data_IF_007490159113
#
_entry.id   IF_007490159113
#
_cell.length_a   1.000
_cell.length_b   1.000
_cell.length_c   1.000
_cell.angle_alpha   90.00
_cell.angle_beta   90.00
_cell.angle_gamma   90.00
#
_symmetry.space_group_name_H-M   'P 1'
#
loop_
_entity.id
_entity.type
_entity.pdbx_description
1 polymer ?
#
# COMPACT_ATOMS: atom_id res chain seq x y z
N UNK A 1 4.75 9.98 12.94
CA UNK A 1 4.26 10.96 12.22
C UNK A 1 2.72 11.00 11.35
N UNK A 2 2.06 12.20 11.12
CA UNK A 2 0.70 12.05 10.92
C UNK A 2 0.29 13.45 9.37
N UNK A 3 0.06 13.09 8.71
CA UNK A 3 -0.18 13.65 7.20
C UNK A 3 -2.51 13.38 7.14
N UNK A 4 -2.47 15.03 6.88
CA UNK A 4 -3.83 15.46 7.46
C UNK A 4 -4.90 16.13 6.27
N UNK A 5 -4.95 16.30 5.04
CA UNK A 5 -4.44 14.96 3.79
C UNK A 5 -3.01 15.40 3.73
N UNK A 6 -2.35 14.10 3.31
CA UNK A 6 -1.16 14.65 2.33
C UNK A 6 -1.00 15.08 1.70
N UNK A 7 -0.41 16.32 0.45
CA UNK A 7 -0.27 17.01 -0.71
C UNK A 7 0.08 15.29 -1.69
N UNK A 8 0.52 14.12 -1.37
CA UNK A 8 1.13 13.16 -1.96
C UNK A 8 0.83 11.90 -1.33
N UNK A 9 0.07 10.87 -1.35
CA UNK A 9 0.60 9.45 -0.50
C UNK A 9 0.87 8.21 -1.95
N UNK A 10 2.05 7.68 -1.62
CA UNK A 10 1.73 6.69 -2.82
C UNK A 10 2.46 5.46 -2.80
N UNK A 11 2.16 4.09 -3.38
CA UNK A 11 3.25 2.55 -2.94
C UNK A 11 4.28 3.20 -3.96
N UNK A 12 5.89 2.56 -4.16
CA UNK A 12 6.76 2.71 -4.50
C UNK A 12 7.51 1.54 -4.44
N UNK A 13 8.41 1.04 -5.35
CA UNK A 13 9.46 -0.17 -5.51
C UNK A 13 10.45 -0.30 -6.28
N UNK A 14 11.27 0.08 -5.35
CA UNK A 14 12.71 -0.07 -5.62
C UNK A 14 13.48 -1.55 -5.57
N UNK A 15 14.21 -1.81 -6.85
CA UNK A 15 15.19 -2.78 -7.40
C UNK A 15 14.55 -3.61 -8.73
N UNK A 16 15.07 -4.80 -8.93
CA UNK A 16 14.77 -4.98 -9.81
C UNK A 16 13.33 -6.58 -9.29
N UNK A 17 12.64 -6.60 -10.91
CA UNK A 17 11.52 -7.78 -10.30
C UNK A 17 12.29 -9.00 -9.45
N UNK A 18 11.60 -9.13 -8.76
CA UNK A 18 12.13 -10.43 -7.50
C UNK A 18 12.73 -10.40 -6.24
N UNK A 19 13.34 -8.61 -6.41
CA UNK A 19 14.22 -8.55 -5.13
C UNK A 19 13.66 -6.86 -4.59
N UNK A 20 12.45 -6.49 -5.30
CA UNK A 20 11.92 -5.45 -5.31
C UNK A 20 11.61 -4.56 -3.68
N UNK A 21 11.69 -4.07 -2.78
CA UNK A 21 11.78 -3.44 -1.94
C UNK A 21 10.48 -2.37 -2.18
N UNK A 22 10.07 -2.80 -1.03
CA UNK A 22 8.18 -1.91 -1.44
C UNK A 22 8.12 -0.80 -0.32
N UNK A 23 7.24 0.05 -0.59
CA UNK A 23 7.83 1.60 0.15
C UNK A 23 6.23 2.12 0.17
N UNK A 24 6.28 2.46 1.18
CA UNK A 24 4.48 3.94 1.06
C UNK A 24 5.28 4.79 1.24
N UNK A 25 5.35 6.21 0.92
CA UNK A 25 5.49 7.76 1.08
C UNK A 25 4.47 8.67 1.08
N UNK A 26 4.41 9.37 2.14
CA UNK A 26 3.29 10.53 2.38
C UNK A 26 4.39 11.81 2.44
N UNK A 27 3.75 12.54 1.64
CA UNK A 27 4.58 13.94 1.61
C UNK A 27 3.45 14.63 2.02
N UNK A 28 3.80 15.94 2.57
CA UNK A 28 2.78 17.05 2.46
C UNK A 28 3.35 18.22 3.93
N UNK A 29 3.03 19.47 3.87
CA UNK A 29 3.28 20.56 4.75
C UNK A 29 5.08 20.46 4.90
N UNK A 30 5.68 20.45 3.68
CA UNK A 30 7.22 20.40 3.20
C UNK A 30 8.13 19.05 3.84
N UNK A 31 7.36 18.04 4.56
CA UNK A 31 8.17 16.90 5.52
C UNK A 31 7.82 15.88 3.86
N UNK A 32 8.47 15.18 4.31
CA UNK A 32 8.61 13.36 3.26
C UNK A 32 8.62 12.27 4.51
N UNK A 33 7.61 11.65 4.48
CA UNK A 33 7.63 10.12 5.66
C UNK A 33 7.61 8.96 4.74
N UNK A 34 8.42 8.19 4.90
CA UNK A 34 8.44 6.53 4.19
C UNK A 34 8.65 5.52 5.34
N UNK A 35 7.59 4.13 5.07
CA UNK A 35 7.92 3.52 5.90
C UNK A 35 8.50 2.19 4.43
N UNK A 36 9.17 1.02 4.87
CA UNK A 36 8.78 -0.09 4.43
C UNK A 36 7.38 -1.09 4.51
N UNK A 37 7.22 -1.95 3.16
CA UNK A 37 6.45 -2.90 3.38
C UNK A 37 6.39 -3.84 2.88
N UNK A 38 5.55 -5.00 2.86
CA UNK A 38 5.86 -5.95 2.38
C UNK A 38 4.80 -6.23 0.70
N UNK A 39 5.03 -6.45 -0.17
CA UNK A 39 4.64 -6.51 -1.85
C UNK A 39 2.81 -7.21 -1.20
N UNK A 40 2.36 -8.32 -0.36
CA UNK A 40 1.21 -8.97 -0.09
C UNK A 40 0.21 -7.74 1.18
N UNK A 41 1.69 -6.76 1.86
CA UNK A 41 0.66 -5.43 2.55
C UNK A 41 0.06 -4.71 1.90
N UNK A 42 0.60 -4.18 0.66
CA UNK A 42 0.25 -2.93 -0.33
C UNK A 42 -1.06 -3.65 -0.52
N UNK A 43 -0.67 -5.12 -1.62
CA UNK A 43 -2.08 -5.94 -2.39
C UNK A 43 -3.47 -6.05 -1.42
N UNK A 44 -3.19 -6.23 -0.19
CA UNK A 44 -4.40 -6.59 0.87
C UNK A 44 -4.64 -4.95 1.26
N UNK A 45 -4.00 -3.85 1.39
CA UNK A 45 -4.42 -2.87 1.94
C UNK A 45 -5.36 -2.37 0.55
N UNK A 46 -5.05 -1.96 -0.63
CA UNK A 46 -5.52 -1.72 -1.68
C UNK A 46 -6.89 -2.29 -1.76
N UNK A 47 -7.05 -3.37 -1.91
CA UNK A 47 -8.18 -3.90 -1.64
C UNK A 47 -9.20 -4.05 -0.92
N UNK A 48 -8.46 -3.44 0.57
CA UNK A 48 -9.60 -3.32 1.44
C UNK A 48 -9.87 -2.16 1.49
N UNK A 49 -9.29 -1.07 0.94
CA UNK A 49 -9.64 0.34 0.48
C UNK A 49 -10.84 0.30 -0.14
N UNK A 50 -10.92 -0.27 -1.37
CA UNK A 50 -12.09 -0.35 -2.41
C UNK A 50 -13.25 -0.98 -1.93
N UNK A 51 -12.85 -1.79 -0.85
CA UNK A 51 -13.66 -2.94 -0.04
C UNK A 51 -14.92 -2.20 0.98
N UNK A 52 -14.52 -1.29 1.59
CA UNK A 52 -14.55 -0.44 2.33
C UNK A 52 -15.41 0.84 1.52
N UNK A 53 -14.88 1.13 1.16
CA UNK A 53 -15.48 2.67 0.01
C UNK A 53 -16.41 2.39 -0.70
N UNK A 54 -16.37 0.83 -1.64
CA UNK A 54 -18.08 0.96 -1.64
C UNK A 54 -18.96 0.11 -1.08
N UNK A 55 -18.68 -0.39 0.59
CA UNK A 55 -19.61 -0.69 1.26
C UNK A 55 -20.29 0.53 1.48
N UNK A 56 -19.51 1.44 2.09
CA UNK A 56 -19.88 3.28 2.34
C UNK A 56 -20.56 3.82 1.42
N UNK A 57 -20.15 3.35 0.45
CA UNK A 57 -21.14 3.98 -1.23
C UNK A 57 -22.42 3.37 -0.89
N UNK A 58 -22.52 1.99 -0.78
CA UNK A 58 -23.59 1.38 -0.96
C UNK A 58 -24.48 1.76 0.31
N UNK A 59 -24.36 1.87 1.78
CA UNK A 59 -24.60 2.62 2.45
C UNK A 59 -24.89 4.23 2.44
N UNK A 60 -24.58 4.77 1.48
CA UNK A 60 -25.22 6.31 1.14
C UNK A 60 -24.09 7.04 1.93
N UNK A 61 -22.96 6.74 2.56
CA UNK A 61 -22.32 7.25 3.13
C UNK A 61 -21.45 8.71 2.98
N UNK A 62 -20.98 7.66 1.53
CA UNK A 62 -19.44 8.42 -0.13
C UNK A 62 -20.45 8.55 -1.32
N UNK A 63 -20.07 9.22 -1.93
CA UNK A 63 -20.30 9.08 -2.80
C UNK A 63 -18.76 8.94 -4.26
N UNK A 64 -19.22 7.66 -4.68
CA UNK A 64 -17.93 7.03 -5.39
C UNK A 64 -17.92 7.95 -6.65
N UNK A 65 -16.57 8.45 -7.51
CA UNK A 65 -16.65 9.06 -8.17
C UNK A 65 -17.37 7.88 -9.90
N UNK A 66 -18.10 8.55 -10.36
CA UNK A 66 -18.57 8.17 -11.79
C UNK A 66 -17.79 7.00 -12.97
N UNK A 67 -16.75 7.60 -13.16
CA UNK A 67 -15.62 7.05 -13.66
C UNK A 67 -14.29 6.98 -12.49
N UNK A 68 -13.74 5.64 -12.66
CA UNK A 68 -12.25 5.51 -12.31
C UNK A 68 -11.75 6.61 -12.19
N UNK A 69 -10.63 7.46 -11.51
CA UNK A 69 -9.32 8.66 -11.85
C UNK A 69 -8.95 8.04 -13.14
N UNK A 70 -8.68 8.31 -14.15
CA UNK A 70 -7.72 7.68 -15.17
C UNK A 70 -6.55 7.40 -14.79
N UNK A 71 -5.52 6.81 -14.16
CA UNK A 71 -4.43 7.00 -14.01
C UNK A 71 -3.55 6.47 -15.39
N UNK A 72 -3.15 7.57 -15.45
CA UNK A 72 -1.99 8.12 -16.24
C UNK A 72 -0.59 6.43 -15.98
N UNK A 73 -0.74 5.71 -16.85
CA UNK A 73 0.07 4.20 -16.71
C UNK A 73 1.20 4.26 -15.78
N UNK A 74 1.56 4.95 -15.57
CA UNK A 74 3.21 5.32 -14.89
C UNK A 74 3.12 5.40 -13.35
N UNK A 75 3.49 4.26 -12.67
CA UNK A 75 3.29 4.27 -11.22
C UNK A 75 4.23 5.73 -10.87
N UNK A 76 3.34 6.30 -10.01
CA UNK A 76 4.43 7.81 -10.02
C UNK A 76 5.73 7.68 -8.59
N UNK A 77 7.02 7.98 -9.39
CA UNK A 77 8.35 7.80 -8.47
C UNK A 77 8.22 8.58 -7.37
N UNK A 78 8.92 7.50 -6.48
CA UNK A 78 9.22 7.71 -5.12
C UNK A 78 10.13 9.06 -4.73
N UNK A 79 9.70 9.72 -4.13
CA UNK A 79 10.46 11.23 -4.21
C UNK A 79 11.53 11.13 -3.56
N UNK A 80 12.87 11.77 -3.89
CA UNK A 80 14.40 11.36 -2.98
C UNK A 80 14.51 12.99 -2.31
N UNK A 81 14.95 12.51 -0.66
CA UNK A 81 15.94 11.08 -0.54
C UNK A 81 14.96 10.42 0.05
N UNK A 82 14.69 9.05 0.17
CA UNK A 82 14.11 8.14 0.75
C UNK A 82 14.35 7.30 1.61
N UNK A 83 14.54 8.06 2.82
CA UNK A 83 14.74 7.53 4.51
C UNK A 83 13.81 6.96 5.03
N UNK A 84 13.10 5.57 5.16
CA UNK A 84 12.63 5.03 5.77
C UNK A 84 12.23 4.72 7.27
N UNK A 85 11.52 5.31 8.21
CA UNK A 85 11.69 5.54 9.37
C UNK A 85 11.49 3.71 9.74
N UNK A 86 10.81 3.10 9.11
CA UNK A 86 10.43 1.63 10.33
C UNK A 86 9.76 0.47 8.96
N UNK A 87 9.99 -0.63 9.22
CA UNK A 87 9.26 -1.79 8.69
C UNK A 87 7.81 -1.77 8.83
N UNK A 88 6.93 -1.96 8.38
CA UNK A 88 5.41 -2.08 8.94
C UNK A 88 5.55 -3.51 9.27
N UNK A 89 4.66 -3.49 10.21
CA UNK A 89 4.22 -5.06 10.80
C UNK A 89 3.03 -4.92 11.02
N UNK A 90 1.77 -3.89 11.52
CA UNK A 90 0.83 -3.88 11.59
C UNK A 90 0.20 -2.30 10.88
N UNK A 91 -1.06 -2.66 9.93
CA UNK A 91 -1.65 -1.82 8.81
C UNK A 91 -2.95 -1.57 9.92
N UNK A 92 -3.71 -0.75 9.95
CA UNK A 92 -4.97 -0.72 10.12
C UNK A 92 -5.56 0.31 9.26
N UNK A 93 -6.61 0.54 9.02
CA UNK A 93 -7.98 1.40 8.39
C UNK A 93 -9.29 1.50 8.78
N UNK A 94 -9.88 2.69 8.75
CA UNK A 94 -10.58 3.19 9.14
C UNK A 94 -11.53 4.45 8.62
N UNK A 95 -12.56 4.61 8.31
CA UNK A 95 -13.28 5.78 7.85
C UNK A 95 -14.07 6.41 9.21
N UNK A 96 -13.26 8.02 9.09
CA UNK A 96 -13.85 8.89 9.66
C UNK A 96 -14.86 9.42 9.08
N UNK A 97 -16.52 9.58 9.66
CA UNK A 97 -17.47 10.19 8.77
C UNK A 97 -17.83 11.54 9.42
N UNK A 98 -17.30 12.47 9.94
CA UNK A 98 -17.35 13.88 10.23
C UNK A 98 -16.25 14.39 9.59
N UNK A 99 -15.34 14.07 9.09
CA UNK A 99 -14.27 14.43 8.03
C UNK A 99 -13.95 14.27 6.89
N UNK A 100 -15.48 12.88 6.96
CA UNK A 100 -15.16 11.86 5.42
C UNK A 100 -14.60 11.49 4.42
N UNK A 101 -13.18 10.83 5.18
CA UNK A 101 -12.02 10.72 5.45
C UNK A 101 -11.58 9.20 5.58
N UNK A 102 -10.89 8.09 4.92
CA UNK A 102 -10.22 7.45 5.19
C UNK A 102 -8.91 7.52 5.78
N UNK A 103 -8.81 6.81 7.13
CA UNK A 103 -7.53 6.95 8.31
C UNK A 103 -6.98 5.66 8.05
N UNK A 104 -5.49 5.74 7.60
CA UNK A 104 -4.40 4.57 7.35
C UNK A 104 -3.13 4.92 8.47
N UNK A 105 -3.41 3.73 9.42
CA UNK A 105 -2.53 3.80 10.50
C UNK A 105 -0.93 2.54 10.14
N UNK A 106 -0.17 2.84 9.79
CA UNK A 106 0.75 1.67 9.76
C UNK A 106 2.09 1.66 10.74
N UNK A 107 2.57 1.07 11.76
CA UNK A 107 2.75 0.86 12.75
C UNK A 107 4.44 -0.47 12.86
N UNK A 108 5.25 0.24 13.13
CA UNK A 108 6.61 -0.86 13.77
C UNK A 108 6.55 -2.33 13.46
N UNK A 109 7.13 -3.11 13.06
CA UNK A 109 7.29 -4.48 13.79
C UNK A 109 7.73 -4.85 15.06
N UNK A 110 6.82 -4.66 15.79
CA UNK A 110 6.75 -4.60 17.16
C UNK A 110 6.56 -6.26 17.82
N UNK A 111 7.33 -6.49 18.78
CA UNK A 111 7.25 -7.90 19.56
C UNK A 111 6.16 -8.02 20.43
N UNK A 112 5.59 -9.24 20.57
CA UNK A 112 4.14 -9.43 21.25
C UNK A 112 4.09 -8.78 22.61
N UNK A 113 5.08 -8.84 23.46
CA UNK A 113 4.96 -7.98 24.64
C UNK A 113 4.46 -6.43 24.31
N UNK A 114 5.04 -5.69 23.30
CA UNK A 114 5.23 -4.51 23.33
C UNK A 114 4.00 -4.62 22.41
N UNK A 115 3.42 -4.93 21.30
CA UNK A 115 1.81 -4.90 20.89
C UNK A 115 0.86 -5.11 21.72
N UNK A 116 1.09 -6.15 23.13
CA UNK A 116 0.31 -6.08 24.38
C UNK A 116 -0.04 -4.87 25.01
N UNK A 117 1.36 -3.92 25.09
CA UNK A 117 0.78 -2.54 25.79
C UNK A 117 0.63 -1.63 24.99
N UNK A 118 0.89 -1.32 23.96
CA UNK A 118 0.79 -0.36 22.76
C UNK A 118 -0.93 0.48 22.74
N UNK A 119 -1.46 1.26 22.99
CA UNK A 119 -2.81 1.55 22.55
C UNK A 119 -3.02 0.80 21.49
N UNK A 120 -4.82 0.43 21.31
CA UNK A 120 -5.23 0.57 20.06
C UNK A 120 -4.68 1.43 19.21
N UNK A 121 -5.27 0.82 17.50
CA UNK A 121 -4.44 1.57 16.61
C UNK A 121 -5.71 2.59 16.19
N UNK A 122 -5.33 3.27 15.58
CA UNK A 122 -6.29 4.46 15.26
C UNK A 122 -7.55 5.49 16.37
N UNK A 123 -6.78 5.64 17.39
CA UNK A 123 -7.62 6.32 18.68
C UNK A 123 -6.85 8.00 18.78
N UNK A 124 -7.00 8.12 19.63
CA UNK A 124 -6.55 9.94 20.11
C UNK A 124 -5.59 10.11 20.62
N UNK A 125 -4.80 8.65 20.94
CA UNK A 125 -3.49 9.02 22.23
C UNK A 125 -2.30 10.34 20.73
N UNK A 126 -1.31 10.45 21.74
CA UNK A 126 -0.49 10.91 20.79
C UNK A 126 0.39 10.10 19.59
N UNK A 127 0.75 10.06 18.88
CA UNK A 127 1.78 9.18 17.63
C UNK A 127 3.01 9.28 17.91
N UNK A 128 3.00 7.74 18.38
CA UNK A 128 4.39 7.54 18.74
C UNK A 128 5.65 7.55 17.49
N UNK A 129 6.96 7.99 17.29
CA UNK A 129 7.76 7.85 16.67
C UNK A 129 7.56 6.52 15.28
N UNK A 130 7.14 5.72 15.70
CA UNK A 130 7.33 4.09 14.96
C UNK A 130 5.91 4.28 14.70
N UNK A 131 4.87 5.58 14.46
CA UNK A 131 3.33 5.53 13.65
C UNK A 131 3.57 6.47 12.56
N UNK A 132 3.07 5.94 11.16
CA UNK A 132 2.37 6.92 10.34
C UNK A 132 1.07 6.54 10.40
N UNK A 133 0.73 7.74 10.00
CA UNK A 133 -0.89 8.38 9.84
C UNK A 133 -1.29 9.11 9.21
N UNK A 134 -2.07 8.25 8.00
CA UNK A 134 -2.49 9.31 7.15
C UNK A 134 -3.84 9.27 6.68
N UNK A 135 -4.65 10.61 6.67
CA UNK A 135 -6.21 10.49 6.59
C UNK A 135 -6.18 11.38 4.93
N UNK A 136 -7.07 10.77 4.50
CA UNK A 136 -6.98 10.53 3.03
C UNK A 136 -8.71 10.82 2.20
N UNK A 137 -8.70 12.19 1.51
CA UNK A 137 -10.04 12.00 0.86
C UNK A 137 -10.74 10.78 -0.17
N UNK A 138 -11.59 10.51 -0.16
CA UNK A 138 -12.06 9.27 -0.79
C UNK A 138 -11.50 9.06 -2.17
N UNK A 139 -11.78 10.17 -3.13
CA UNK A 139 -10.46 10.41 -4.29
C UNK A 139 -9.25 9.90 -4.24
N UNK A 140 -8.37 10.49 -3.45
CA UNK A 140 -7.84 10.29 -3.15
C UNK A 140 -6.86 8.43 -2.68
N UNK A 141 -7.88 8.37 -1.72
CA UNK A 141 -7.44 6.62 -0.94
C UNK A 141 -8.36 5.64 -2.36
N UNK A 142 -9.21 5.79 -3.13
CA UNK A 142 -8.97 5.15 -4.78
C UNK A 142 -7.77 5.31 -5.52
N UNK A 143 -7.68 6.62 -5.80
CA UNK A 143 -6.46 6.28 -6.82
C UNK A 143 -5.29 5.90 -6.26
N UNK A 144 -5.19 5.54 -5.17
CA UNK A 144 -3.65 4.80 -3.85
C UNK A 144 -4.31 3.54 -4.70
N UNK A 145 -5.64 2.90 -3.87
CA UNK A 145 -5.49 1.91 -4.12
C UNK A 145 -5.59 1.21 -5.54
N UNK A 146 -6.14 1.70 -6.69
CA UNK A 146 -5.40 1.41 -7.90
C UNK A 146 -4.04 1.33 -7.97
N UNK A 147 -3.10 3.00 -7.66
CA UNK A 147 -2.01 2.58 -8.40
C UNK A 147 -1.51 1.20 -7.43
N UNK A 148 -1.38 1.12 -6.30
CA UNK A 148 -1.56 0.03 -5.44
C UNK A 148 -0.87 -1.23 -6.10
N UNK A 149 -2.74 -1.86 -6.66
CA UNK A 149 -3.04 -2.94 -7.14
C UNK A 149 -2.16 -2.87 -8.45
N UNK A 150 -1.88 -1.69 -8.96
CA UNK A 150 -1.19 -2.10 -10.23
C UNK A 150 0.35 -2.31 -10.17
N UNK A 151 0.73 -1.67 -9.15
CA UNK A 151 2.50 -1.64 -8.52
C UNK A 151 2.88 -3.13 -8.18
N UNK A 152 1.73 -3.80 -7.43
CA UNK A 152 1.56 -5.12 -6.85
C UNK A 152 1.36 -6.41 -8.27
N UNK A 153 0.68 -5.79 -9.01
CA UNK A 153 0.41 -6.95 -10.18
C UNK A 153 1.48 -6.69 -10.83
N UNK A 154 2.50 -5.63 -11.08
CA UNK A 154 3.73 -5.54 -12.15
C UNK A 154 4.79 -6.37 -11.51
N UNK A 155 4.23 -7.88 -11.00
CA UNK A 155 5.38 -8.94 -10.71
C UNK A 155 5.91 -9.57 -12.06
N UNK A 156 6.47 -10.37 -11.86
CA UNK A 156 6.97 -11.27 -13.02
C UNK A 156 6.12 -11.69 -13.83
N UNK A 157 6.41 -11.98 -15.20
CA UNK A 157 5.53 -12.11 -16.45
C UNK A 157 5.50 -14.06 -15.76
N UNK A 158 4.34 -14.49 -15.20
CA UNK A 158 4.17 -15.74 -15.33
C UNK A 158 4.56 -16.72 -16.56
N UNK A 159 5.29 -17.94 -16.46
CA UNK A 159 5.44 -19.04 -17.61
C UNK A 159 4.37 -19.08 -18.67
N UNK A 160 4.17 -19.28 -19.41
CA UNK A 160 3.00 -19.79 -20.66
C UNK A 160 2.80 -20.83 -20.45
N UNK A 161 3.94 -22.06 -20.03
CA UNK A 161 3.59 -23.56 -20.15
C UNK A 161 2.91 -24.14 -18.58
N UNK A 162 4.12 -23.31 -17.27
CA UNK A 162 3.97 -23.86 -16.71
C UNK A 162 3.10 -22.75 -15.53
N UNK A 163 2.46 -21.37 -15.51
CA UNK A 163 2.41 -20.48 -14.84
C UNK A 163 3.38 -19.60 -13.25
N UNK A 164 4.69 -20.31 -13.68
CA UNK A 164 5.69 -20.03 -12.43
C UNK A 164 5.94 -18.51 -13.10
N UNK A 165 6.83 -18.07 -12.00
CA UNK A 165 6.91 -16.54 -12.33
C UNK A 165 8.14 -16.68 -13.18
N UNK A 166 8.49 -15.90 -14.11
CA UNK A 166 9.53 -15.80 -14.82
C UNK A 166 10.71 -15.05 -14.48
N UNK A 167 12.06 -15.49 -14.24
CA UNK A 167 13.12 -14.78 -13.67
C UNK A 167 13.71 -14.44 -15.15
N UNK A 168 14.14 -13.27 -14.71
CA UNK A 168 14.88 -12.26 -16.14
C UNK A 168 15.94 -13.24 -16.73
N UNK A 169 16.94 -13.73 -16.00
CA UNK A 169 17.63 -14.77 -15.97
C UNK A 169 17.04 -16.09 -16.46
N UNK A 170 15.78 -16.24 -17.08
CA UNK A 170 14.93 -17.61 -17.22
C UNK A 170 14.60 -18.44 -15.94
N UNK A 171 14.05 -19.24 -16.30
CA UNK A 171 13.83 -20.58 -14.90
C UNK A 171 13.31 -21.58 -15.78
N UNK A 172 13.78 -23.17 -15.16
CA UNK A 172 13.64 -24.27 -15.86
C UNK A 172 12.39 -24.59 -15.89
N UNK A 173 11.38 -24.99 -16.36
CA UNK A 173 10.05 -25.03 -16.98
C UNK A 173 9.40 -26.48 -16.44
N UNK A 174 9.32 -26.71 -15.21
CA UNK A 174 9.02 -28.07 -15.17
C UNK A 174 8.08 -28.81 -15.93
N UNK A 175 7.19 -28.39 -16.69
CA UNK A 175 6.47 -28.62 -17.91
C UNK A 175 7.15 -29.10 -19.32
N UNK A 176 8.23 -28.21 -19.87
CA UNK A 176 9.24 -28.26 -20.77
C UNK A 176 9.95 -29.51 -20.34
N UNK A 177 10.54 -29.68 -18.98
CA UNK A 177 11.47 -30.98 -19.05
C UNK A 177 10.57 -32.14 -19.07
N UNK A 178 9.55 -32.46 -19.12
CA UNK A 178 8.66 -34.04 -18.92
C UNK A 178 8.11 -33.81 -20.27
N UNK A 179 8.23 -33.01 -21.74
CA UNK A 179 8.39 -33.14 -22.98
C UNK A 179 9.99 -33.82 -23.57
N UNK A 180 11.02 -33.41 -23.08
CA UNK A 180 12.66 -34.17 -23.65
C UNK A 180 12.63 -35.55 -23.11
N UNK A 181 11.69 -36.61 -22.58
CA UNK A 181 12.29 -37.84 -22.12
C UNK A 181 11.01 -39.20 -23.15
#
# INVERSE_FOLDING_TARGET
>A
MRFDPPDRFIAGAIGEPGRRVFHLQAIGGGISAAVIVEKSQVAILARRIVEMLKDLSEGGSVQLPEESPTLRRRNPDLAEPLDPSFRVGTIALAWDPSVKRLILEFRDDMSEEEASEAPAPINDAPIGPDVLRVSLPVDAALRFAEQALQLAAAGRQPCPNCGAPLDPNGHTCARKAAFLN
#
